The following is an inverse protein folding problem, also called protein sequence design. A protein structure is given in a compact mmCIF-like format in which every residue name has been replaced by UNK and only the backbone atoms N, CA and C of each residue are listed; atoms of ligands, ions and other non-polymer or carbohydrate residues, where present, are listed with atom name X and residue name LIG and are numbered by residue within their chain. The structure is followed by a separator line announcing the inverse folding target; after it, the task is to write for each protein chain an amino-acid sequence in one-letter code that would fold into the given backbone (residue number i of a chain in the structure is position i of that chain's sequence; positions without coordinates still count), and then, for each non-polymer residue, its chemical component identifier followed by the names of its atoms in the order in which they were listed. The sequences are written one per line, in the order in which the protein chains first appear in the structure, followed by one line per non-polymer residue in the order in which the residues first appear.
data_IF_756434804931
#
_entry.id   IF_756434804931
#
_cell.length_a   1.000
_cell.length_b   1.000
_cell.length_c   1.000
_cell.angle_alpha   90.00
_cell.angle_beta   90.00
_cell.angle_gamma   90.00
#
_symmetry.space_group_name_H-M   'P 1'
#
loop_
_entity.id
_entity.type
_entity.pdbx_description
1 polymer ?
#
# COMPACT_ATOMS: atom_id res chain seq x y z
N UNK A 1 -1.50 9.97 6.93
CA UNK A 1 -2.38 8.97 6.43
C UNK A 1 -3.56 10.02 6.05
N UNK A 2 -3.81 10.11 4.79
CA UNK A 2 -4.65 10.81 4.18
C UNK A 2 -6.14 9.93 3.86
N UNK A 3 -7.42 10.06 4.49
CA UNK A 3 -8.63 9.24 4.16
C UNK A 3 -9.16 9.82 3.16
N UNK A 4 -9.63 8.56 2.13
CA UNK A 4 -9.80 8.95 0.78
C UNK A 4 -11.64 9.69 0.92
N UNK A 5 -11.64 10.87 1.11
CA UNK A 5 -12.71 11.78 1.14
C UNK A 5 -11.86 12.97 0.00
N UNK A 6 -13.02 12.47 -1.57
CA UNK A 6 -13.26 13.35 -2.48
C UNK A 6 -12.38 13.75 -3.57
N UNK A 7 -10.69 13.47 -2.96
CA UNK A 7 -9.65 13.22 -3.77
C UNK A 7 -9.26 11.65 -4.18
N UNK A 8 -9.34 11.20 -5.31
CA UNK A 8 -8.65 10.35 -5.67
C UNK A 8 -7.36 9.86 -5.11
N UNK A 9 -7.37 8.43 -4.79
CA UNK A 9 -5.70 8.06 -4.24
C UNK A 9 -4.82 8.67 -5.57
N UNK A 10 -3.74 8.85 -5.17
CA UNK A 10 -2.47 9.26 -6.13
C UNK A 10 -2.84 8.15 -7.10
N UNK A 11 -2.62 7.13 -6.63
CA UNK A 11 -2.76 5.64 -7.36
C UNK A 11 -2.85 5.15 -7.94
N UNK A 12 -4.38 6.22 -8.43
CA UNK A 12 -5.70 5.64 -9.09
C UNK A 12 -5.48 6.24 -10.52
N UNK A 13 -4.30 7.34 -10.60
CA UNK A 13 -3.86 7.39 -11.96
C UNK A 13 -3.32 6.54 -13.26
N UNK A 14 -2.62 5.09 -12.27
CA UNK A 14 -2.37 4.08 -13.06
C UNK A 14 -3.68 3.33 -13.22
N UNK A 15 -4.39 3.34 -12.69
CA UNK A 15 -5.42 2.43 -12.86
C UNK A 15 -6.85 2.73 -14.11
N UNK A 16 -7.35 1.91 -14.77
CA UNK A 16 -8.18 1.99 -15.77
C UNK A 16 -9.81 1.94 -14.78
N UNK A 17 -9.94 1.60 -13.72
CA UNK A 17 -11.07 1.99 -12.62
C UNK A 17 -10.89 1.92 -11.17
N UNK A 18 -11.12 3.09 -10.39
CA UNK A 18 -11.70 2.98 -8.70
C UNK A 18 -10.90 1.54 -7.91
N UNK A 19 -10.25 2.03 -7.10
CA UNK A 19 -9.12 1.43 -6.48
C UNK A 19 -10.13 0.14 -5.90
N UNK A 20 -11.50 0.87 -5.26
CA UNK A 20 -12.17 -0.03 -4.04
C UNK A 20 -13.10 -1.29 -5.19
N UNK A 21 -13.01 -0.88 -6.48
CA UNK A 21 -13.78 -1.76 -7.57
C UNK A 21 -12.71 -2.89 -7.56
N UNK A 22 -11.64 -2.49 -8.03
CA UNK A 22 -10.39 -3.92 -8.10
C UNK A 22 -10.21 -4.27 -7.06
N UNK A 23 -10.40 -3.96 -5.65
CA UNK A 23 -9.96 -4.77 -4.54
C UNK A 23 -11.41 -5.82 -4.24
N UNK A 24 -12.64 -4.92 -4.67
CA UNK A 24 -13.53 -5.97 -4.84
C UNK A 24 -13.94 -7.18 -5.38
N UNK A 25 -13.32 -7.22 -6.91
CA UNK A 25 -13.21 -8.15 -7.53
C UNK A 25 -12.18 -9.04 -6.71
N UNK A 26 -11.09 -9.13 -6.61
CA UNK A 26 -10.17 -9.50 -5.71
C UNK A 26 -10.84 -9.92 -4.52
N UNK A 27 -11.27 -9.37 -3.80
CA UNK A 27 -11.66 -10.05 -2.43
C UNK A 27 -13.12 -10.79 -2.47
N UNK A 28 -13.36 -10.32 -3.63
CA UNK A 28 -15.33 -11.08 -3.91
C UNK A 28 -16.07 -10.81 -3.05
N UNK A 29 -15.73 -9.67 -2.49
CA UNK A 29 -16.87 -8.74 -1.48
C UNK A 29 -17.23 -7.44 -1.78
N UNK A 30 -18.09 -6.65 -1.48
CA UNK A 30 -17.76 -4.86 -1.63
C UNK A 30 -16.77 -4.60 -0.95
N UNK A 31 -15.91 -3.58 -1.24
CA UNK A 31 -15.30 -2.82 -0.40
C UNK A 31 -15.83 -1.09 -0.25
N UNK A 32 -15.74 -0.59 0.74
CA UNK A 32 -16.42 0.45 0.85
C UNK A 32 -14.77 1.71 0.83
N UNK A 33 -14.80 2.51 0.16
CA UNK A 33 -13.68 3.50 -0.25
C UNK A 33 -13.11 4.22 1.47
N UNK A 34 -14.15 4.59 2.44
CA UNK A 34 -13.42 4.74 3.48
C UNK A 34 -12.94 3.62 4.29
N UNK A 35 -12.84 2.44 3.86
CA UNK A 35 -11.80 1.43 3.97
C UNK A 35 -10.89 0.96 3.35
N UNK A 36 -10.65 1.63 2.17
CA UNK A 36 -9.31 1.82 1.87
C UNK A 36 -8.52 2.62 2.10
N UNK A 37 -6.93 3.06 2.36
CA UNK A 37 -6.33 4.10 2.38
C UNK A 37 -4.91 3.89 1.42
N UNK A 38 -4.25 5.08 0.84
CA UNK A 38 -3.02 5.02 0.43
C UNK A 38 -1.94 4.96 1.22
N UNK A 39 -1.30 4.48 1.49
CA UNK A 39 -0.08 4.47 1.78
C UNK A 39 1.12 4.79 1.01
N UNK A 40 1.96 6.52 0.89
CA UNK A 40 2.60 7.12 0.40
C UNK A 40 3.78 7.26 1.18
N UNK A 41 4.93 7.71 0.71
CA UNK A 41 5.95 8.03 1.36
C UNK A 41 6.67 6.87 2.33
N UNK A 42 6.81 5.60 2.06
CA UNK A 42 7.38 4.51 2.98
C UNK A 42 8.62 5.05 2.46
N UNK A 43 9.75 5.51 3.66
CA UNK A 43 10.91 5.56 3.81
C UNK A 43 11.50 5.11 5.26
N UNK A 44 12.74 4.12 5.11
CA UNK A 44 13.07 3.56 6.37
C UNK A 44 14.40 3.34 5.91
N UNK A 45 15.58 3.89 6.95
CA UNK A 45 17.03 4.06 6.83
C UNK A 45 17.59 2.61 6.65
N UNK A 46 16.93 1.43 7.23
CA UNK A 46 17.22 0.04 7.00
C UNK A 46 16.41 -0.75 6.90
N UNK A 47 16.43 -2.39 6.82
CA UNK A 47 15.66 -3.27 6.86
C UNK A 47 14.62 -3.36 8.19
N UNK A 48 15.01 -3.27 9.11
CA UNK A 48 14.56 -3.46 10.29
C UNK A 48 13.98 -2.12 11.23
N UNK A 49 14.32 -1.03 10.94
CA UNK A 49 13.14 0.00 10.86
C UNK A 49 12.08 -0.27 10.01
N UNK A 50 12.43 -0.32 8.55
CA UNK A 50 10.95 -0.52 7.28
C UNK A 50 9.75 -1.84 8.31
N UNK A 51 10.34 -2.76 8.17
CA UNK A 51 9.48 -3.90 8.97
C UNK A 51 9.00 -3.58 10.33
N UNK A 52 9.49 -2.73 11.12
CA UNK A 52 8.96 -2.19 12.10
C UNK A 52 8.08 -1.12 11.66
N UNK A 53 8.25 -0.44 11.09
CA UNK A 53 7.03 0.90 10.37
C UNK A 53 6.02 0.21 10.13
N UNK A 54 6.33 -1.08 8.72
CA UNK A 54 5.28 -1.50 8.25
C UNK A 54 4.61 -2.53 8.91
N UNK A 55 4.81 -2.83 10.39
CA UNK A 55 3.99 -3.59 11.47
C UNK A 55 3.09 -2.53 12.17
N UNK A 56 3.72 -1.63 12.56
CA UNK A 56 3.25 -0.31 13.06
C UNK A 56 1.84 0.33 12.24
N UNK A 57 2.26 0.45 11.20
CA UNK A 57 1.14 0.49 9.99
C UNK A 57 0.06 0.01 9.66
N UNK A 58 0.15 -1.26 9.93
CA UNK A 58 -1.00 -2.68 9.75
C UNK A 58 -1.48 -2.18 11.03
N UNK A 59 -0.93 -2.63 12.36
CA UNK A 59 -1.87 -2.45 13.16
C UNK A 59 -3.09 -0.86 13.70
N UNK A 60 -2.18 -0.03 12.93
CA UNK A 60 -2.55 1.34 13.24
C UNK A 60 -3.80 1.33 12.51
N UNK A 61 -3.82 0.99 11.14
CA UNK A 61 -4.66 0.96 10.24
C UNK A 61 -5.97 -0.16 10.50
N UNK A 62 -5.41 -1.17 11.43
CA UNK A 62 -6.60 -2.15 11.73
C UNK A 62 -7.28 -1.73 13.14
N UNK A 63 -6.54 -1.03 14.30
CA UNK A 63 -7.55 -0.61 14.87
C UNK A 63 -8.41 0.97 14.17
N UNK A 64 -8.18 1.13 13.28
CA UNK A 64 -9.06 2.12 12.52
C UNK A 64 -9.76 1.37 11.60
N UNK A 65 -10.44 0.32 11.72
CA UNK A 65 -11.13 -0.56 10.88
C UNK A 65 -10.80 -0.56 9.22
N UNK A 66 -9.62 -0.11 9.17
CA UNK A 66 -9.38 -0.22 7.52
C UNK A 66 -9.38 -1.90 7.24
N UNK A 67 -9.64 -1.94 5.65
CA UNK A 67 -9.26 -3.16 5.36
C UNK A 67 -8.47 -3.18 4.28
N UNK A 68 -8.18 -2.29 3.28
CA UNK A 68 -6.95 -2.34 2.50
C UNK A 68 -5.96 -1.43 2.64
N UNK A 69 -4.48 -1.83 2.55
CA UNK A 69 -3.72 -0.77 1.96
C UNK A 69 -3.38 -0.72 1.18
N UNK A 70 -3.36 0.01 0.25
CA UNK A 70 -2.67 -0.16 -0.74
C UNK A 70 -1.38 1.22 -1.48
N UNK A 71 -0.14 1.13 -2.38
CA UNK A 71 0.84 1.75 -2.45
C UNK A 71 1.25 1.52 -3.11
N UNK A 72 1.97 2.74 -3.85
CA UNK A 72 2.95 2.30 -5.05
C UNK A 72 4.24 2.20 -4.68
N UNK A 73 4.56 0.77 -4.57
CA UNK A 73 5.69 -0.61 -3.74
C UNK A 73 6.98 -0.41 -4.78
N UNK A 74 8.00 -0.07 -4.85
CA UNK A 74 9.18 0.04 -5.07
C UNK A 74 9.86 -1.48 -5.22
N UNK A 75 10.90 -1.92 -5.82
CA UNK A 75 11.36 -3.30 -5.23
C UNK A 75 12.02 -3.28 -3.95
N UNK A 76 12.33 -1.87 -2.88
CA UNK A 76 12.60 -2.22 -1.65
C UNK A 76 11.44 -2.57 -1.01
N UNK A 77 10.42 -1.91 -0.87
CA UNK A 77 8.89 -2.09 -0.29
C UNK A 77 8.52 -3.51 -0.91
N UNK A 78 8.49 -4.25 -1.75
CA UNK A 78 7.76 -5.71 -1.84
C UNK A 78 9.06 -6.33 -1.05
N UNK A 79 10.39 -5.96 -1.38
CA UNK A 79 11.19 -7.30 -0.48
C UNK A 79 10.91 -7.15 1.14
N UNK A 80 10.93 -6.02 1.70
CA UNK A 80 10.35 -5.64 2.97
C UNK A 80 8.74 -6.21 3.53
N UNK A 81 7.61 -6.05 2.34
CA UNK A 81 7.17 -6.92 2.81
C UNK A 81 6.77 -8.61 2.49
N UNK A 82 7.75 -9.12 1.61
CA UNK A 82 7.99 -10.67 1.25
C UNK A 82 8.88 -10.66 2.65
N UNK A 83 10.35 -9.97 3.06
CA UNK A 83 10.78 -10.76 4.58
C UNK A 83 9.96 -10.51 5.68
N UNK A 84 9.03 -10.25 5.93
CA UNK A 84 7.74 -10.19 6.82
C UNK A 84 6.83 -11.68 6.66
N UNK A 85 6.91 -12.21 5.61
CA UNK A 85 6.13 -13.27 5.26
C UNK A 85 4.39 -12.46 4.63
N UNK A 86 4.50 -11.07 5.07
CA UNK A 86 3.62 -10.42 4.40
C UNK A 86 3.16 -10.89 2.81
N UNK A 87 1.73 -11.63 3.02
CA UNK A 87 0.86 -11.45 1.51
C UNK A 87 0.67 -9.80 0.83
N UNK A 88 0.77 -9.69 -0.29
CA UNK A 88 0.35 -8.74 -1.11
C UNK A 88 0.19 -8.62 -2.39
N UNK A 89 -1.14 -8.16 -3.04
CA UNK A 89 -1.52 -8.54 -4.47
C UNK A 89 -0.55 -7.03 -5.38
N UNK A 90 0.04 -7.68 -6.71
CA UNK A 90 0.47 -6.63 -7.34
C UNK A 90 -0.46 -6.23 -8.44
N UNK A 91 -1.65 -5.33 -8.32
CA UNK A 91 -2.50 -5.11 -9.21
C UNK A 91 -2.01 -4.52 -10.31
N UNK A 92 -1.05 -3.25 -10.61
CA UNK A 92 -0.75 -2.39 -11.95
C UNK A 92 0.66 -1.97 -11.57
N UNK A 93 1.64 -2.20 -12.75
CA UNK A 93 2.27 -1.50 -12.93
C UNK A 93 2.03 0.64 -12.48
N UNK A 94 3.13 0.97 -12.07
CA UNK A 94 2.80 2.56 -11.84
C UNK A 94 3.89 3.28 -13.14
N UNK A 95 3.24 2.57 -14.41
CA UNK A 95 3.72 3.63 -15.67
C UNK A 95 3.61 5.16 -15.63
N UNK A 96 5.13 5.51 -15.62
CA UNK A 96 4.98 7.04 -15.33
C UNK A 96 4.36 7.61 -16.43
N UNK A 97 4.48 7.31 -17.49
CA UNK A 97 3.53 7.52 -19.04
C UNK A 97 2.26 8.15 -18.54
N UNK A 98 1.87 7.73 -17.96
CA UNK A 98 0.59 8.98 -17.66
C UNK A 98 0.49 9.50 -16.85
N UNK A 99 1.61 10.02 -16.09
CA UNK A 99 1.74 11.50 -15.60
C UNK A 99 2.15 12.61 -16.76
N UNK A 100 2.39 12.19 -17.85
CA UNK A 100 3.02 13.01 -18.73
C UNK A 100 4.22 13.76 -18.81
N UNK A 101 4.22 15.59 -18.29
CA UNK A 101 5.44 15.90 -17.80
C UNK A 101 5.50 15.89 -16.53
N UNK A 102 4.27 15.77 -15.40
CA UNK A 102 4.76 15.69 -14.37
C UNK A 102 5.53 14.28 -14.04
N UNK A 103 6.14 13.24 -14.03
CA UNK A 103 6.98 12.72 -14.08
C UNK A 103 8.27 12.94 -13.80
N UNK A 104 8.43 14.49 -14.21
CA UNK A 104 10.12 15.03 -13.94
C UNK A 104 10.28 15.56 -12.73
N UNK A 105 9.31 15.73 -11.63
CA UNK A 105 8.83 16.02 -10.58
C UNK A 105 9.66 14.75 -9.75
N UNK A 106 9.66 13.66 -10.06
CA UNK A 106 9.47 12.44 -9.25
C UNK A 106 11.13 11.85 -9.27
N UNK A 107 11.92 12.64 -10.23
CA UNK A 107 13.06 12.40 -10.15
C UNK A 107 13.84 10.78 -10.41
N UNK A 108 14.55 10.19 -9.67
CA UNK A 108 14.88 9.03 -9.89
C UNK A 108 13.93 7.41 -9.60
N UNK A 109 13.13 8.46 -8.95
CA UNK A 109 11.29 7.38 -8.34
C UNK A 109 11.54 6.31 -9.55
N UNK A 110 10.55 6.02 -10.43
CA UNK A 110 10.12 5.76 -11.76
C UNK A 110 11.24 4.95 -11.73
N UNK A 111 12.62 5.22 -11.99
CA UNK A 111 13.98 3.80 -12.46
C UNK A 111 13.88 3.04 -11.56
N UNK A 112 13.22 2.55 -10.45
CA UNK A 112 12.73 1.86 -9.57
C UNK A 112 11.64 0.76 -10.07
N UNK A 113 10.90 1.16 -11.13
CA UNK A 113 9.56 0.52 -11.74
C UNK A 113 8.77 -0.18 -10.55
N UNK A 114 8.15 0.88 -10.02
CA UNK A 114 7.18 0.72 -8.64
C UNK A 114 6.02 -0.05 -9.41
N UNK A 115 5.47 -0.54 -8.91
CA UNK A 115 3.85 -1.51 -8.62
C UNK A 115 2.97 -0.71 -7.85
N UNK A 116 1.77 -0.60 -8.09
CA UNK A 116 0.30 -0.60 -7.42
C UNK A 116 0.37 -1.94 -6.43
N UNK A 117 0.43 -1.78 -5.35
CA UNK A 117 0.30 -2.47 -4.30
C UNK A 117 -1.04 -2.79 -3.65
N UNK A 118 -1.86 -3.65 -2.94
CA UNK A 118 -2.61 -4.26 -2.13
C UNK A 118 -2.57 -4.88 -1.10
N UNK A 119 -2.91 -4.31 0.19
CA UNK A 119 -2.47 -5.66 0.98
C UNK A 119 -4.00 -5.85 2.23
N UNK A 120 -4.31 -7.14 2.66
CA UNK A 120 -5.59 -7.36 3.17
C UNK A 120 -4.83 -6.60 4.85
N UNK A 121 -5.49 -5.82 5.47
CA UNK A 121 -4.98 -5.37 7.02
C UNK A 121 -4.89 -6.15 8.43
N UNK A 122 -6.35 -7.36 7.69
CA UNK A 122 -6.46 -8.13 9.26
C UNK A 122 -5.36 -9.34 8.78
N UNK A 123 -5.10 -9.83 7.57
CA UNK A 123 -3.83 -11.14 7.03
C UNK A 123 -3.03 -10.40 7.08
N UNK A 124 -2.41 -9.13 7.18
CA UNK A 124 -1.08 -8.65 7.44
C UNK A 124 -0.82 -8.51 9.03
N UNK A 125 -1.93 -8.19 9.55
CA UNK A 125 -2.05 -7.96 11.12
C UNK A 125 -1.73 -9.02 11.89
N UNK A 126 -2.39 -10.27 11.43
CA UNK A 126 -2.12 -11.55 11.76
C UNK A 126 -0.82 -12.33 11.47
N UNK A 127 0.00 -12.21 10.62
CA UNK A 127 1.06 -12.14 10.23
C UNK A 127 1.93 -11.15 11.15
N UNK A 128 2.20 -9.80 11.58
CA UNK A 128 2.74 -9.39 12.07
C UNK A 128 2.54 -9.68 13.52
N UNK A 129 1.43 -9.73 14.22
CA UNK A 129 1.35 -10.44 15.45
C UNK A 129 2.30 -11.27 16.44
N UNK A 130 3.10 -12.22 14.91
CA UNK A 130 3.69 -13.40 15.35
C UNK A 130 5.09 -12.91 15.62
N UNK A 131 5.98 -11.41 15.49
CA UNK A 131 6.68 -10.61 15.39
C UNK A 131 6.51 -9.79 16.37
N UNK A 132 6.08 -9.30 16.93
CA UNK A 132 5.65 -7.96 17.18
C UNK A 132 4.87 -8.27 18.38
N UNK A 133 5.03 -7.87 19.35
CA UNK A 133 3.87 -7.37 20.64
C UNK A 133 2.98 -5.86 20.55
N UNK A 134 1.85 -5.61 20.29
CA UNK A 134 1.60 -4.42 19.90
C UNK A 134 0.56 -4.13 21.58
N UNK A 135 0.68 -2.86 21.78
CA UNK A 135 -0.06 -2.32 22.89
C UNK A 135 -1.08 -1.26 22.67
N UNK A 136 -1.49 -1.40 23.26
CA UNK A 136 -3.22 -0.45 22.97
C UNK A 136 -2.76 0.91 23.81
#
# INVERSE_FOLDING_TARGET
MQHLNQFNAFLEQYLDEPIENILGKLSQTTVSRDKVVEIGNLAALDMDKAKLMVAFLVFHLSQQHIEWAVCTGTAAVRYVLQQMGLHFHVLEKADPQVLGEAQRLWGSYYQQKPYVLAIDVAEALQVARQFYQFSH
#
